data_IF_582060118707
#
_entry.id   IF_582060118707
#
_cell.length_a   1.000
_cell.length_b   1.000
_cell.length_c   1.000
_cell.angle_alpha   90.00
_cell.angle_beta   90.00
_cell.angle_gamma   90.00
#
_symmetry.space_group_name_H-M   'P 1'
#
loop_
_entity.id
_entity.type
_entity.pdbx_description
1 polymer ?
#
# COMPACT_ATOMS: atom_id res chain seq x y z
N UNK A 1 64.27 32.19 15.75
CA UNK A 1 63.08 31.50 16.19
C UNK A 1 61.83 32.27 15.40
N UNK A 2 60.70 31.32 14.80
CA UNK A 2 59.73 31.85 14.07
C UNK A 2 58.70 30.48 14.34
N UNK A 3 57.83 31.19 15.24
CA UNK A 3 56.50 30.45 15.81
C UNK A 3 55.44 30.26 14.62
N UNK A 4 55.24 29.19 14.23
CA UNK A 4 54.14 28.65 13.73
C UNK A 4 52.61 28.86 14.47
N UNK A 5 51.61 29.70 14.02
CA UNK A 5 50.15 29.60 14.52
C UNK A 5 49.55 28.23 14.30
N UNK A 6 48.90 27.19 14.96
CA UNK A 6 47.95 26.43 14.48
C UNK A 6 47.15 26.97 13.64
N UNK A 7 46.58 26.56 12.48
CA UNK A 7 45.61 26.78 11.74
C UNK A 7 44.54 26.24 12.20
N UNK A 8 43.07 26.64 13.04
CA UNK A 8 42.42 25.34 13.42
C UNK A 8 41.50 25.63 12.50
N UNK A 9 41.18 24.01 11.65
CA UNK A 9 39.92 23.94 10.84
C UNK A 9 38.83 23.49 11.57
N UNK A 10 38.21 24.59 11.15
CA UNK A 10 36.62 24.85 11.35
C UNK A 10 35.74 23.65 10.46
N UNK A 11 35.47 22.51 10.73
CA UNK A 11 34.74 21.59 9.98
C UNK A 11 33.25 21.97 10.23
N UNK A 12 32.63 22.83 9.80
CA UNK A 12 31.04 23.44 9.35
C UNK A 12 30.94 21.83 9.09
N UNK A 13 30.14 21.41 9.75
CA UNK A 13 29.01 20.51 9.84
C UNK A 13 28.13 21.15 8.48
N UNK A 14 27.59 21.02 7.79
CA UNK A 14 26.31 21.64 6.79
C UNK A 14 25.38 20.14 7.32
N UNK A 15 24.33 20.32 8.39
CA UNK A 15 23.69 19.11 8.47
C UNK A 15 22.31 19.64 7.15
N UNK A 16 22.78 18.13 6.38
CA UNK A 16 21.80 19.14 5.23
C UNK A 16 20.33 17.75 5.36
N UNK A 17 19.27 19.50 5.95
CA UNK A 17 17.94 18.60 6.58
C UNK A 17 18.23 18.01 5.13
N UNK A 18 18.01 16.65 4.62
CA UNK A 18 16.75 15.80 3.86
C UNK A 18 15.65 15.65 3.93
N UNK A 19 15.22 17.07 3.09
CA UNK A 19 13.50 16.93 3.21
C UNK A 19 12.89 15.46 2.50
N UNK A 20 12.61 15.23 3.50
CA UNK A 20 11.50 13.53 3.15
C UNK A 20 10.40 13.82 2.16
N UNK A 21 10.06 14.46 1.32
CA UNK A 21 9.16 14.34 0.94
C UNK A 21 8.13 13.51 1.13
N UNK A 22 7.21 13.48 1.65
CA UNK A 22 5.97 12.90 1.87
C UNK A 22 5.77 12.82 0.62
N UNK A 23 4.99 11.62 0.31
CA UNK A 23 4.39 11.14 -1.17
C UNK A 23 3.53 11.22 -1.31
N UNK A 24 2.65 11.60 -0.43
CA UNK A 24 1.38 11.35 -0.07
C UNK A 24 0.96 12.69 0.30
N UNK A 25 0.97 14.37 0.26
CA UNK A 25 0.56 15.04 0.26
C UNK A 25 -1.26 15.70 0.43
N UNK A 26 -1.83 15.16 -0.89
CA UNK A 26 -2.74 15.08 -1.30
C UNK A 26 -3.77 14.19 -0.36
N UNK A 27 -5.37 14.44 0.07
CA UNK A 27 -6.22 13.62 1.39
C UNK A 27 -7.39 13.54 0.46
N UNK A 28 -7.76 12.36 -0.09
CA UNK A 28 -9.12 12.19 -0.76
C UNK A 28 -10.36 11.41 0.25
N UNK A 29 -11.09 11.73 -0.09
CA UNK A 29 -12.21 10.93 0.57
C UNK A 29 -13.15 10.31 -0.22
N UNK A 30 -13.40 8.87 0.30
CA UNK A 30 -14.33 8.04 -0.63
C UNK A 30 -15.68 8.59 -0.77
N UNK A 31 -16.37 8.70 -2.14
CA UNK A 31 -17.52 8.38 -1.95
C UNK A 31 -18.34 10.24 -2.22
N UNK A 32 -17.25 11.01 -1.57
CA UNK A 32 -16.99 12.64 -1.75
C UNK A 32 -16.44 13.24 -2.60
N UNK A 33 -15.40 12.52 -3.29
CA UNK A 33 -14.71 12.93 -4.49
C UNK A 33 -14.45 11.87 -5.65
N UNK A 34 -14.14 12.20 -6.45
CA UNK A 34 -13.68 11.42 -7.77
C UNK A 34 -11.90 11.05 -7.29
N UNK A 35 -11.54 9.80 -7.11
CA UNK A 35 -10.52 9.36 -6.71
C UNK A 35 -9.20 9.44 -8.00
N UNK A 36 -8.85 9.88 -7.97
CA UNK A 36 -7.29 9.77 -9.34
C UNK A 36 -6.74 9.30 -9.79
N UNK A 37 -6.69 9.02 -10.40
CA UNK A 37 -5.92 7.71 -11.56
C UNK A 37 -4.66 7.23 -11.16
N UNK A 38 -3.73 8.83 -10.29
CA UNK A 38 -2.44 8.60 -9.83
C UNK A 38 -2.71 9.47 -8.15
N UNK A 39 -2.09 9.12 -7.31
CA UNK A 39 -2.12 9.43 -6.22
C UNK A 39 -2.07 10.90 -6.39
N UNK A 40 -0.70 11.09 -6.97
CA UNK A 40 -0.31 12.58 -6.64
C UNK A 40 0.89 12.89 -8.27
N UNK A 41 0.91 14.65 -7.90
CA UNK A 41 1.68 15.00 -8.99
C UNK A 41 3.32 14.32 -9.28
N UNK A 42 3.21 13.85 -10.27
CA UNK A 42 4.76 12.80 -10.59
C UNK A 42 4.43 11.54 -10.65
N UNK A 43 3.69 11.21 -9.99
CA UNK A 43 3.20 9.32 -9.61
C UNK A 43 2.44 9.05 -11.15
N UNK A 44 2.89 8.02 -11.45
CA UNK A 44 2.46 7.44 -12.31
C UNK A 44 2.19 5.79 -12.15
N UNK A 45 0.55 5.69 -11.84
CA UNK A 45 -0.14 4.65 -11.70
C UNK A 45 -1.47 4.52 -12.32
N UNK A 46 -1.51 3.76 -11.87
CA UNK A 46 -2.74 2.73 -13.02
C UNK A 46 -4.20 2.84 -11.96
N UNK A 47 -4.40 3.50 -11.23
CA UNK A 47 -5.51 3.20 -10.33
C UNK A 47 -6.72 3.66 -11.21
N UNK A 48 -7.42 3.12 -11.30
CA UNK A 48 -8.37 2.93 -12.04
C UNK A 48 -9.72 2.19 -11.53
N UNK A 49 -10.71 3.10 -10.74
CA UNK A 49 -11.69 2.12 -9.88
C UNK A 49 -12.94 2.65 -10.83
N UNK A 50 -13.66 1.44 -11.15
CA UNK A 50 -15.14 1.64 -12.24
C UNK A 50 -15.99 1.85 -10.68
N UNK A 51 -16.83 1.37 -11.04
CA UNK A 51 -18.52 1.34 -9.99
C UNK A 51 -18.81 -0.34 -9.74
N UNK A 52 -18.81 -0.42 -9.23
CA UNK A 52 -19.64 -2.08 -8.57
C UNK A 52 -17.79 -2.89 -8.63
N UNK A 53 -17.88 -3.87 -9.08
CA UNK A 53 -16.95 -4.81 -8.94
C UNK A 53 -16.64 -5.35 -10.23
N UNK A 54 -15.93 -5.65 -10.19
CA UNK A 54 -14.74 -6.60 -12.21
C UNK A 54 -13.72 -6.76 -11.63
N UNK A 55 -13.72 -8.07 -12.12
CA UNK A 55 -12.38 -9.09 -12.30
C UNK A 55 -11.22 -8.58 -13.49
N UNK A 56 -11.50 -7.33 -14.28
CA UNK A 56 -10.47 -6.72 -14.95
C UNK A 56 -10.53 -5.45 -13.84
N UNK A 57 -10.75 -5.08 -12.93
CA UNK A 57 -10.57 -3.66 -12.00
C UNK A 57 -9.27 -3.74 -12.04
N UNK A 58 -8.92 -2.31 -12.27
CA UNK A 58 -7.31 -1.83 -12.19
C UNK A 58 -7.44 -0.79 -11.16
N UNK A 59 -8.31 -0.86 -10.43
CA UNK A 59 -8.46 -0.23 -8.73
C UNK A 59 -7.23 -0.45 -7.98
N UNK A 60 -6.85 0.35 -7.80
CA UNK A 60 -5.39 0.45 -6.65
C UNK A 60 -5.88 0.62 -5.04
N UNK A 61 -7.31 1.10 -4.98
CA UNK A 61 -7.57 1.60 -3.51
C UNK A 61 -7.78 0.17 -2.67
N UNK A 62 -7.19 0.17 -1.62
CA UNK A 62 -7.45 -0.68 -0.40
C UNK A 62 -8.60 -0.31 0.68
N UNK A 63 -8.98 -1.15 1.33
CA UNK A 63 -9.93 -0.43 2.68
C UNK A 63 -9.50 -1.51 3.30
N UNK A 64 -9.43 -1.49 5.14
CA UNK A 64 -8.60 -2.17 6.11
C UNK A 64 -9.70 -1.36 7.40
N UNK A 65 -11.10 -2.29 7.53
CA UNK A 65 -12.10 -1.95 8.59
C UNK A 65 -12.64 -3.01 9.62
N UNK A 66 -12.30 -4.36 9.28
CA UNK A 66 -12.80 -5.33 9.70
C UNK A 66 -11.78 -6.56 9.09
N UNK A 67 -12.05 -7.30 10.31
CA UNK A 67 -12.01 -9.16 9.50
C UNK A 67 -12.54 -9.21 8.32
N UNK A 68 -14.04 -8.67 8.42
CA UNK A 68 -14.93 -9.42 7.17
C UNK A 68 -15.03 -8.22 5.86
N UNK A 69 -13.91 -6.88 6.42
CA UNK A 69 -13.94 -5.67 5.26
C UNK A 69 -12.66 -5.20 5.29
N UNK A 70 -11.71 -5.81 4.64
CA UNK A 70 -10.43 -5.45 3.56
C UNK A 70 -10.12 -5.64 2.42
N UNK A 71 -8.89 -5.26 1.81
CA UNK A 71 -8.86 -5.67 0.69
C UNK A 71 -7.19 -6.19 1.16
N UNK A 72 -6.68 -7.29 -0.23
CA UNK A 72 -5.46 -7.57 -0.34
C UNK A 72 -5.24 -6.85 -1.94
N UNK A 73 -3.48 -6.70 -2.10
CA UNK A 73 -2.90 -6.11 -3.01
C UNK A 73 -2.74 -7.72 -4.18
N UNK A 74 -2.67 -7.94 -5.27
CA UNK A 74 -2.69 -9.01 -5.96
C UNK A 74 -2.25 -8.43 -7.46
N UNK A 75 -1.19 -9.05 -8.15
CA UNK A 75 -1.24 -9.32 -9.85
C UNK A 75 -2.39 -9.00 -10.32
N UNK A 76 -2.10 -8.56 -11.21
CA UNK A 76 -3.18 -7.80 -12.71
C UNK A 76 -3.74 -8.78 -13.21
N UNK A 77 -2.90 -10.34 -13.36
CA UNK A 77 -3.22 -11.46 -13.97
C UNK A 77 -3.53 -11.16 -15.31
N UNK A 78 -4.10 -12.51 -16.21
CA UNK A 78 -4.57 -13.96 -15.90
C UNK A 78 -3.53 -14.72 -15.49
N UNK A 79 -2.20 -14.33 -15.83
CA UNK A 79 -0.97 -15.28 -15.32
C UNK A 79 -0.58 -14.94 -14.28
N UNK A 80 -0.16 -15.57 -13.22
CA UNK A 80 0.02 -16.09 -11.91
C UNK A 80 1.72 -15.08 -11.68
N UNK A 81 2.02 -14.19 -11.52
CA UNK A 81 3.45 -13.54 -10.91
C UNK A 81 3.77 -13.26 -9.87
N UNK A 82 4.81 -13.40 -9.17
CA UNK A 82 5.41 -13.25 -7.58
C UNK A 82 5.44 -11.79 -7.28
N UNK A 83 4.84 -11.68 -6.21
CA UNK A 83 4.38 -10.15 -5.93
C UNK A 83 5.60 -9.16 -5.94
N UNK A 84 6.84 -9.31 -5.83
CA UNK A 84 8.41 -8.72 -5.83
C UNK A 84 8.53 -8.61 -7.39
N UNK A 85 7.90 -9.00 -8.58
CA UNK A 85 7.72 -8.56 -9.89
C UNK A 85 7.12 -7.46 -10.33
N UNK A 86 6.07 -7.47 -9.16
CA UNK A 86 4.28 -6.74 -9.74
C UNK A 86 3.97 -5.80 -8.66
N UNK A 87 4.73 -5.21 -8.01
CA UNK A 87 4.29 -4.69 -7.00
C UNK A 87 4.17 -2.94 -7.27
N UNK A 88 4.93 -2.66 -8.20
CA UNK A 88 4.02 -1.26 -8.74
C UNK A 88 3.06 -1.30 -9.65
N UNK A 89 2.54 -2.27 -10.43
CA UNK A 89 1.13 -2.61 -11.03
C UNK A 89 0.27 -3.13 -10.27
N UNK A 90 0.41 -3.94 -8.86
CA UNK A 90 -0.76 -4.81 -8.41
C UNK A 90 -1.97 -3.79 -8.22
N UNK A 91 -3.07 -4.87 -7.94
CA UNK A 91 -4.69 -4.10 -8.11
C UNK A 91 -5.54 -4.72 -6.81
N UNK A 92 -6.43 -4.00 -6.30
CA UNK A 92 -6.85 -4.15 -5.37
C UNK A 92 -7.83 -5.49 -5.12
N UNK A 93 -8.33 -6.81 -4.54
CA UNK A 93 -8.65 -7.26 -4.31
C UNK A 93 -9.57 -7.19 -3.03
N UNK A 94 -10.96 -7.16 -3.07
CA UNK A 94 -11.76 -6.42 -1.24
C UNK A 94 -12.62 -7.57 -1.43
N UNK A 95 -13.10 -8.20 0.17
CA UNK A 95 -14.29 -9.03 0.59
C UNK A 95 -15.36 -8.78 0.57
N UNK A 96 -15.54 -7.26 -0.12
CA UNK A 96 -17.02 -6.51 -0.43
C UNK A 96 -16.86 -5.85 -1.60
N UNK A 97 -17.80 -6.17 -1.99
CA UNK A 97 -18.55 -5.37 -3.36
C UNK A 97 -18.37 -4.12 -3.31
N UNK A 98 -18.84 -3.28 -4.12
CA UNK A 98 -19.12 -2.07 -4.53
C UNK A 98 -18.11 -0.83 -4.04
N UNK A 99 -17.07 -1.03 -4.00
CA UNK A 99 -15.66 -0.18 -4.44
C UNK A 99 -14.64 0.00 -5.56
N UNK A 100 -15.68 -0.58 -6.85
CA UNK A 100 -14.70 -0.67 -8.18
C UNK A 100 -13.40 -1.20 -8.18
N UNK A 101 -13.63 -2.27 -7.31
CA UNK A 101 -12.31 -3.44 -7.32
C UNK A 101 -12.69 -4.99 -7.75
N UNK A 102 -11.27 -5.22 -7.54
CA UNK A 102 -11.81 -7.12 -7.81
C UNK A 102 -11.99 -7.76 -6.04
N UNK A 103 -13.09 -8.41 -6.17
CA UNK A 103 -13.60 -9.88 -5.18
C UNK A 103 -12.16 -10.10 -5.18
N UNK A 104 -12.17 -10.53 -3.61
CA UNK A 104 -11.37 -11.77 -3.24
C UNK A 104 -12.21 -13.35 -3.28
N UNK A 105 -11.50 -14.07 -4.46
CA UNK A 105 -12.32 -15.36 -4.73
C UNK A 105 -13.00 -16.15 -3.57
N UNK A 106 -13.98 -17.11 -3.68
CA UNK A 106 -14.36 -17.76 -2.43
C UNK A 106 -13.17 -19.02 -2.63
N UNK A 107 -12.92 -19.17 -1.32
CA UNK A 107 -11.59 -20.43 -0.86
C UNK A 107 -10.63 -20.40 -1.02
N UNK A 108 -10.46 -18.56 -0.94
CA UNK A 108 -8.46 -18.05 -1.44
C UNK A 108 -8.47 -17.91 0.34
N UNK A 109 -9.26 -17.35 1.01
CA UNK A 109 -8.57 -16.87 2.60
C UNK A 109 -9.08 -17.89 3.06
N UNK A 110 -8.26 -18.54 4.11
CA UNK A 110 -8.20 -19.79 5.26
C UNK A 110 -7.98 -19.32 6.26
N UNK A 111 -7.36 -18.31 7.09
CA UNK A 111 -7.67 -17.45 8.24
C UNK A 111 -7.12 -16.13 8.28
N UNK A 112 -8.40 -15.67 9.08
CA UNK A 112 -8.05 -14.06 9.24
C UNK A 112 -8.23 -13.77 10.60
N UNK A 113 -7.64 -13.41 11.26
CA UNK A 113 -7.05 -11.99 12.48
C UNK A 113 -7.23 -10.41 12.34
N UNK A 114 -7.63 -10.16 13.03
CA UNK A 114 -7.79 -8.15 12.99
C UNK A 114 -7.20 -7.86 14.35
N UNK A 115 -6.78 -6.97 14.34
CA UNK A 115 -6.28 -6.60 15.38
C UNK A 115 -6.12 -4.57 15.51
N UNK A 116 -6.56 -4.40 16.36
CA UNK A 116 -7.15 -2.65 16.80
C UNK A 116 -6.48 -2.41 17.90
N UNK A 117 -6.00 -1.28 17.83
CA UNK A 117 -4.99 -0.46 18.88
C UNK A 117 -5.30 1.09 18.96
N UNK A 118 -4.54 2.02 19.63
CA UNK A 118 -5.64 3.03 19.56
C UNK A 118 -4.15 3.96 18.43
N UNK A 119 -3.15 3.21 18.05
CA UNK A 119 -2.45 3.34 17.25
C UNK A 119 -1.93 3.20 15.75
N UNK A 120 -2.51 1.39 15.05
CA UNK A 120 -3.06 0.56 14.30
C UNK A 120 -4.05 0.00 13.94
N UNK A 121 -4.69 -0.51 12.99
CA UNK A 121 -4.72 -1.64 13.13
C UNK A 121 -4.19 -2.69 11.97
N UNK A 122 -4.49 -3.78 11.93
CA UNK A 122 -3.70 -4.90 11.51
C UNK A 122 -5.15 -5.95 10.81
N UNK A 123 -4.73 -6.70 9.62
CA UNK A 123 -5.10 -7.76 9.21
C UNK A 123 -3.80 -8.89 8.89
N UNK A 124 -4.14 -9.87 9.27
CA UNK A 124 -3.10 -10.90 8.70
C UNK A 124 -4.04 -12.15 8.76
N UNK A 125 -3.32 -13.04 8.02
CA UNK A 125 -3.87 -14.63 7.81
C UNK A 125 -3.02 -15.13 6.98
N UNK A 126 -3.72 -16.53 6.56
CA UNK A 126 -3.53 -17.52 5.42
C UNK A 126 -4.44 -17.71 4.57
N UNK A 127 -4.13 -18.51 3.29
CA UNK A 127 -4.09 -18.31 2.22
C UNK A 127 -4.24 -19.43 0.68
N UNK A 128 -4.86 -19.04 -0.13
CA UNK A 128 -4.23 -19.74 -1.29
C UNK A 128 -4.62 -18.60 -2.45
N UNK A 129 -3.40 -17.69 -2.04
CA UNK A 129 -3.33 -16.85 -2.95
C UNK A 129 -2.80 -16.46 -4.20
N UNK A 130 -2.77 -17.79 -5.10
CA UNK A 130 -3.00 -18.35 -6.27
C UNK A 130 -4.43 -17.55 -7.02
N UNK A 131 -5.45 -17.51 -6.26
CA UNK A 131 -6.63 -17.61 -6.80
C UNK A 131 -6.79 -15.93 -7.17
N UNK A 132 -5.50 -15.37 -6.50
CA UNK A 132 -5.78 -13.62 -7.30
C UNK A 132 -3.97 -13.70 -7.82
N UNK A 133 -3.96 -14.33 -8.55
CA UNK A 133 -3.14 -14.28 -9.38
C UNK A 133 -1.23 -14.28 -8.71
N UNK A 134 -1.37 -14.68 -7.85
CA UNK A 134 0.24 -14.39 -6.44
C UNK A 134 0.35 -16.02 -7.22
N UNK A 135 1.94 -16.10 -7.74
CA UNK A 135 2.78 -17.41 -8.13
C UNK A 135 3.47 -17.81 -6.80
N UNK A 136 3.24 -19.13 -6.75
CA UNK A 136 3.95 -20.13 -5.75
C UNK A 136 5.81 -19.82 -6.44
N UNK A 137 5.87 -19.55 -7.33
CA UNK A 137 7.87 -19.02 -7.46
C UNK A 137 7.86 -17.37 -7.68
N UNK A 138 8.43 -17.46 -6.39
CA UNK A 138 9.15 -15.64 -6.72
C UNK A 138 8.88 -14.86 -5.30
N UNK A 139 8.45 -16.06 -4.30
CA UNK A 139 8.57 -15.55 -2.87
C UNK A 139 7.29 -14.12 -2.88
N UNK A 140 7.33 -13.82 -1.57
CA UNK A 140 6.54 -12.37 -1.37
C UNK A 140 6.83 -11.24 -1.76
N UNK A 141 6.46 -10.06 -1.33
CA UNK A 141 6.70 -8.83 -1.74
C UNK A 141 6.17 -7.69 -0.69
N UNK A 142 6.66 -6.97 -0.08
CA UNK A 142 6.50 -5.60 0.52
C UNK A 142 5.95 -4.24 -0.27
N UNK A 143 5.05 -3.93 0.59
CA UNK A 143 4.14 -3.17 -0.18
C UNK A 143 3.74 -1.83 0.63
N UNK A 144 4.11 -0.59 0.57
CA UNK A 144 4.13 0.65 1.06
C UNK A 144 3.98 1.78 0.73
N UNK A 145 3.43 2.72 0.93
CA UNK A 145 3.27 4.29 0.47
C UNK A 145 4.29 4.73 -0.35
N UNK A 146 5.76 4.55 0.10
CA UNK A 146 6.91 5.12 -0.20
C UNK A 146 7.51 4.38 -1.34
N UNK A 147 7.82 2.85 -1.55
CA UNK A 147 8.86 2.18 -2.53
C UNK A 147 9.85 2.98 -2.87
N UNK A 148 11.06 2.13 -3.27
CA UNK A 148 12.16 2.52 -3.00
C UNK A 148 12.51 3.53 -3.58
N UNK A 149 11.92 4.14 -4.42
CA UNK A 149 12.06 5.50 -5.15
C UNK A 149 11.36 6.76 -4.41
N UNK A 150 10.77 6.40 -4.38
CA UNK A 150 9.53 7.56 -3.40
C UNK A 150 8.62 7.56 -3.91
N UNK A 151 8.02 6.52 -4.66
CA UNK A 151 6.78 6.43 -5.87
C UNK A 151 5.51 6.21 -5.26
N UNK A 152 5.81 4.94 -4.26
CA UNK A 152 5.10 3.60 -3.85
C UNK A 152 5.09 2.82 -4.34
N UNK A 153 4.44 1.47 -4.13
CA UNK A 153 4.05 0.09 -4.10
C UNK A 153 2.84 -0.13 -3.18
N UNK A 154 2.10 -0.39 -4.46
CA UNK A 154 2.31 0.36 -6.27
C UNK A 154 2.20 1.67 -6.31
N UNK A 155 2.46 2.06 -7.36
CA UNK A 155 2.23 3.13 -7.85
C UNK A 155 0.92 4.13 -7.93
N UNK A 156 0.62 4.70 -6.93
CA UNK A 156 -0.58 5.69 -7.05
C UNK A 156 -1.92 5.11 -6.42
N UNK A 157 -1.51 4.00 -4.92
CA UNK A 157 -2.16 3.09 -4.35
C UNK A 157 -2.52 4.14 -3.23
N UNK A 158 -3.95 3.70 -2.74
CA UNK A 158 -4.69 4.70 -2.13
C UNK A 158 -4.69 3.98 -0.67
N UNK A 159 -5.24 3.87 0.68
CA UNK A 159 -5.60 3.16 1.63
C UNK A 159 -6.65 3.72 2.27
N UNK A 160 -7.53 3.32 2.84
CA UNK A 160 -8.58 3.69 3.50
C UNK A 160 -9.11 2.69 4.36
N UNK A 161 -8.99 3.91 5.87
CA UNK A 161 -9.76 2.99 6.71
C UNK A 161 -11.17 3.87 8.02
N UNK A 162 -12.25 2.94 8.63
CA UNK A 162 -12.39 3.31 9.61
C UNK A 162 -12.61 3.52 10.73
N UNK A 163 -11.74 2.23 10.38
CA UNK A 163 -11.36 1.53 11.92
C UNK A 163 -10.86 2.85 13.14
N UNK A 164 -10.56 4.09 12.54
CA UNK A 164 -10.22 4.90 13.91
C UNK A 164 -11.13 6.00 14.18
N UNK A 165 -12.36 5.80 13.18
CA UNK A 165 -13.57 6.99 13.41
C UNK A 165 -14.38 6.34 11.52
N UNK A 166 -14.28 7.71 11.50
CA UNK A 166 -14.71 8.22 9.89
C UNK A 166 -13.81 7.64 8.90
N UNK A 167 -14.51 7.36 7.76
CA UNK A 167 -13.80 6.28 6.48
C UNK A 167 -12.84 7.68 6.15
N UNK A 168 -11.47 7.13 6.03
CA UNK A 168 -10.52 8.57 5.77
C UNK A 168 -9.19 8.01 4.97
N UNK A 169 -8.29 8.36 4.38
CA UNK A 169 -7.22 8.06 3.72
C UNK A 169 -6.60 7.81 4.72
N UNK A 170 -5.62 6.85 5.01
CA UNK A 170 -3.88 6.89 5.57
C UNK A 170 -3.13 6.99 4.47
N UNK A 171 -2.12 8.14 5.16
CA UNK A 171 -1.29 8.02 4.43
C UNK A 171 0.21 6.55 4.61
N UNK A 172 -0.08 6.27 6.02
CA UNK A 172 1.38 5.29 6.33
C UNK A 172 0.74 4.10 6.98
N UNK A 173 1.30 2.96 6.05
CA UNK A 173 0.74 1.53 6.00
C UNK A 173 1.98 0.95 5.13
N UNK A 174 1.60 -0.23 5.97
CA UNK A 174 2.55 -1.71 5.46
C UNK A 174 1.69 -2.64 4.78
N UNK A 175 2.34 -3.10 3.96
CA UNK A 175 1.46 -4.78 3.27
C UNK A 175 2.44 -5.86 2.92
N UNK A 176 2.55 -6.75 3.70
CA UNK A 176 3.29 -8.25 3.23
C UNK A 176 2.56 -8.95 2.84
N UNK A 177 2.84 -9.70 1.38
CA UNK A 177 1.94 -11.24 1.21
C UNK A 177 2.32 -12.39 0.50
N UNK A 178 2.30 -13.23 0.77
CA UNK A 178 3.02 -14.37 -0.12
C UNK A 178 1.69 -15.42 -0.87
N UNK A 179 2.53 -16.47 -1.21
CA UNK A 179 1.71 -17.42 -1.64
C UNK A 179 0.73 -17.77 -0.58
N UNK A 180 0.93 -17.92 0.76
CA UNK A 180 0.24 -18.44 1.29
C UNK A 180 0.00 -17.62 2.81
N UNK A 181 0.87 -16.52 2.74
CA UNK A 181 0.32 -15.50 4.01
C UNK A 181 0.18 -13.87 3.76
N UNK A 182 -0.47 -13.57 4.57
CA UNK A 182 -0.49 -12.23 4.52
C UNK A 182 -0.17 -11.42 5.69
N UNK A 183 0.23 -9.84 5.71
CA UNK A 183 -0.07 -9.39 6.48
C UNK A 183 -0.09 -7.66 6.18
N UNK A 184 -1.30 -6.95 6.60
CA UNK A 184 -1.56 -5.60 5.99
C UNK A 184 -1.93 -4.87 7.38
N UNK A 185 -1.30 -3.67 7.40
CA UNK A 185 -1.09 -2.64 8.57
C UNK A 185 -1.27 -1.48 8.06
N UNK A 186 -2.33 -0.36 9.01
CA UNK A 186 -2.71 0.95 8.87
C UNK A 186 -2.48 1.49 9.76
N UNK A 187 -1.50 2.59 10.21
CA UNK A 187 -1.56 3.35 11.10
C UNK A 187 -2.22 4.50 10.95
N UNK A 188 -2.22 5.36 11.97
CA UNK A 188 -2.76 6.23 12.46
C UNK A 188 -2.43 7.19 12.08
N UNK A 189 -0.97 7.50 12.05
CA UNK A 189 -0.69 8.67 11.91
C UNK A 189 0.76 8.34 11.27
#
# INVERSE_FOLDING_TARGET
>A
MRRFAPWAVVYILVCGVLWVRSQYTATYVPGNTTLPETSEEGQAGTNRCGEGSSDLSMCQNLYLNSATDFCLWGPQGPEPVGIGNSEREVVSYCTKAGRGTRLIPPGTLRSVHFVRTPHYVQVSGTGIFENIHISKEGGGGELDPHGEDGLGNPIGGLVFTNAFGKLAQAHEWASFIDEYQFSFRVCKY
#
